data_IF_458767442766
#
_entry.id   IF_458767442766
#
_cell.length_a   1.000
_cell.length_b   1.000
_cell.length_c   1.000
_cell.angle_alpha   90.00
_cell.angle_beta   90.00
_cell.angle_gamma   90.00
#
_symmetry.space_group_name_H-M   'P 1'
#
loop_
_entity.id
_entity.type
_entity.pdbx_description
1 polymer ?
#
# COMPACT_ATOMS: atom_id res chain seq x y z
N UNK A 1 -21.20 8.89 19.21
CA UNK A 1 -21.13 10.72 19.21
C UNK A 1 -19.93 10.91 18.11
N UNK A 2 -20.37 11.47 16.90
CA UNK A 2 -19.29 12.54 16.22
C UNK A 2 -20.29 12.82 15.12
N UNK A 3 -21.39 13.42 15.58
CA UNK A 3 -22.51 14.72 14.67
C UNK A 3 -21.51 16.19 14.84
N UNK A 4 -20.27 15.86 14.41
CA UNK A 4 -19.32 17.04 14.43
C UNK A 4 -19.42 18.03 13.21
N UNK A 5 -20.10 19.03 12.36
CA UNK A 5 -19.32 19.94 11.31
C UNK A 5 -17.72 19.84 11.01
N UNK A 6 -17.09 19.36 10.11
CA UNK A 6 -15.83 20.25 10.29
C UNK A 6 -15.47 21.93 10.64
N UNK A 7 -15.08 22.22 11.37
CA UNK A 7 -14.96 23.86 10.71
C UNK A 7 -13.68 24.40 10.14
N UNK A 8 -12.28 23.75 10.03
CA UNK A 8 -10.87 23.88 8.99
C UNK A 8 -10.52 22.67 8.80
N UNK A 9 -9.75 22.98 8.22
CA UNK A 9 -8.90 21.72 7.42
C UNK A 9 -7.78 21.68 8.29
N UNK A 10 -7.25 21.68 9.75
CA UNK A 10 -6.82 21.40 10.55
C UNK A 10 -7.28 20.53 11.31
N UNK A 11 -8.94 20.56 11.60
CA UNK A 11 -10.02 19.43 12.35
C UNK A 11 -10.01 18.11 11.51
N UNK A 12 -9.92 18.54 10.12
CA UNK A 12 -10.52 17.21 9.27
C UNK A 12 -8.45 16.87 9.17
N UNK A 13 -7.74 17.36 9.37
CA UNK A 13 -6.29 16.60 8.98
C UNK A 13 -6.27 15.88 10.60
N UNK A 14 -6.80 16.79 11.75
CA UNK A 14 -6.35 16.00 13.02
C UNK A 14 -7.76 14.58 12.93
N UNK A 15 -8.97 15.00 12.52
CA UNK A 15 -9.33 13.49 12.28
C UNK A 15 -9.02 12.50 11.58
N UNK A 16 -8.60 12.89 10.00
CA UNK A 16 -7.78 11.54 9.38
C UNK A 16 -6.92 10.51 10.28
N UNK A 17 -6.10 11.56 10.77
CA UNK A 17 -4.72 11.10 11.68
C UNK A 17 -5.24 10.11 12.77
N UNK A 18 -6.35 10.46 13.58
CA UNK A 18 -6.72 9.85 14.43
C UNK A 18 -7.78 8.48 13.59
N UNK A 19 -8.33 8.33 13.22
CA UNK A 19 -9.05 7.60 11.94
C UNK A 19 -8.00 6.20 11.60
N UNK A 20 -7.07 7.06 11.18
CA UNK A 20 -5.76 5.84 10.62
C UNK A 20 -5.08 5.51 11.86
N UNK A 21 -4.94 6.04 12.94
CA UNK A 21 -4.26 5.15 14.36
C UNK A 21 -5.75 4.18 14.43
N UNK A 22 -6.82 4.50 14.75
CA UNK A 22 -7.40 3.72 14.84
C UNK A 22 -7.49 2.17 14.38
N UNK A 23 -7.26 2.31 12.75
CA UNK A 23 -7.22 1.02 12.18
C UNK A 23 -5.74 0.41 11.72
N UNK A 24 -4.62 1.31 12.44
CA UNK A 24 -3.30 0.70 12.52
C UNK A 24 -3.44 -0.95 12.85
N UNK A 25 -3.94 -1.95 13.45
CA UNK A 25 -3.24 -2.84 14.00
C UNK A 25 -4.54 -3.05 14.29
N UNK A 26 -6.30 -2.97 13.72
CA UNK A 26 -7.24 -3.00 13.82
C UNK A 26 -8.33 -3.23 12.89
N UNK A 27 -8.66 -4.02 12.15
CA UNK A 27 -9.62 -4.32 11.56
C UNK A 27 -10.73 -3.13 11.22
N UNK A 28 -10.58 -2.07 10.19
CA UNK A 28 -11.88 -1.55 10.24
C UNK A 28 -13.61 -1.69 10.03
N UNK A 29 -14.45 -1.48 10.76
CA UNK A 29 -15.65 -2.02 11.00
C UNK A 29 -16.30 -1.75 9.64
N UNK A 30 -16.06 -0.71 8.71
CA UNK A 30 -16.51 -0.89 7.49
C UNK A 30 -16.33 -2.34 6.38
N UNK A 31 -14.93 -2.17 6.48
CA UNK A 31 -14.10 -3.27 5.91
C UNK A 31 -14.99 -4.79 6.26
N UNK A 32 -15.07 -4.74 7.84
CA UNK A 32 -15.83 -6.12 8.36
C UNK A 32 -17.14 -5.86 7.62
N UNK A 33 -18.05 -4.98 7.79
CA UNK A 33 -19.26 -5.15 7.54
C UNK A 33 -19.88 -5.54 5.69
N UNK A 34 -18.71 -5.02 5.29
CA UNK A 34 -18.21 -5.19 3.64
C UNK A 34 -18.10 -6.64 3.73
N UNK A 35 -17.31 -7.32 4.26
CA UNK A 35 -16.78 -8.80 3.65
C UNK A 35 -17.74 -9.69 4.32
N UNK A 36 -18.35 -9.41 5.69
CA UNK A 36 -19.26 -10.12 6.32
C UNK A 36 -20.86 -9.80 6.00
N UNK A 37 -21.01 -8.81 4.77
CA UNK A 37 -22.04 -8.84 4.10
C UNK A 37 -23.42 -8.29 5.09
N UNK A 38 -22.84 -7.41 5.51
CA UNK A 38 -23.53 -6.99 7.12
C UNK A 38 -24.15 -5.17 6.56
N UNK A 39 -23.40 -5.03 5.61
CA UNK A 39 -23.58 -3.34 5.28
C UNK A 39 -25.34 -2.94 5.75
N UNK A 40 -25.43 -1.58 6.02
CA UNK A 40 -27.16 -1.33 6.76
C UNK A 40 -27.50 -0.99 5.11
N UNK A 41 -26.82 -0.40 3.95
CA UNK A 41 -27.98 -0.33 3.25
C UNK A 41 -28.10 -1.31 1.90
N UNK A 42 -27.26 -2.53 2.15
CA UNK A 42 -27.31 -3.94 1.60
C UNK A 42 -27.02 -3.47 -0.22
N UNK A 43 -26.06 -2.49 -0.67
CA UNK A 43 -25.48 -2.52 -1.63
C UNK A 43 -25.16 -3.83 -2.57
N UNK A 44 -25.86 -4.09 -3.03
CA UNK A 44 -25.84 -5.25 -4.41
C UNK A 44 -26.93 -5.62 -4.93
N UNK A 45 -26.94 -6.07 -6.26
CA UNK A 45 -27.83 -6.46 -7.22
C UNK A 45 -28.03 -7.80 -6.81
N UNK A 46 -29.31 -8.58 -6.78
CA UNK A 46 -29.88 -9.58 -6.50
C UNK A 46 -29.51 -10.56 -5.25
N UNK A 47 -29.50 -9.39 -4.71
CA UNK A 47 -29.45 -10.19 -2.70
C UNK A 47 -28.31 -10.69 -2.21
N UNK A 48 -26.99 -10.01 -3.19
CA UNK A 48 -25.78 -10.66 -2.83
C UNK A 48 -24.61 -9.17 -2.93
N UNK A 49 -23.97 -9.50 -1.88
CA UNK A 49 -22.75 -8.15 -1.73
C UNK A 49 -21.60 -8.56 -2.15
N UNK A 50 -20.99 -9.41 -3.01
CA UNK A 50 -19.42 -9.69 -3.49
C UNK A 50 -19.16 -9.06 -4.35
N UNK A 51 -20.29 -8.71 -5.26
CA UNK A 51 -20.29 -7.51 -6.61
C UNK A 51 -19.92 -6.00 -5.97
N UNK A 52 -20.39 -6.09 -4.95
CA UNK A 52 -19.79 -4.75 -4.02
C UNK A 52 -18.50 -4.36 -3.75
N UNK A 53 -18.14 -5.67 -3.08
CA UNK A 53 -17.05 -6.21 -2.08
C UNK A 53 -15.58 -6.23 -3.15
N UNK A 54 -15.88 -6.56 -4.90
CA UNK A 54 -15.35 -6.14 -5.98
C UNK A 54 -14.67 -5.40 -5.96
N UNK A 55 -16.00 -4.16 -6.86
CA UNK A 55 -15.87 -2.83 -6.53
C UNK A 55 -15.55 -1.75 -5.65
N UNK A 56 -15.80 -2.02 -4.61
CA UNK A 56 -14.45 -1.89 -3.27
C UNK A 56 -13.13 -2.00 -3.26
N UNK A 57 -12.92 -3.50 -3.76
CA UNK A 57 -11.46 -3.63 -3.47
C UNK A 57 -10.79 -2.55 -4.88
N UNK A 58 -11.01 -2.76 -5.84
CA UNK A 58 -11.08 -2.29 -7.14
C UNK A 58 -10.77 -0.35 -7.01
N UNK A 59 -12.03 0.06 -6.25
CA UNK A 59 -12.31 1.37 -5.94
C UNK A 59 -10.82 1.85 -4.83
N UNK A 60 -10.43 1.41 -3.59
CA UNK A 60 -9.99 2.25 -3.14
C UNK A 60 -8.52 1.93 -2.96
N UNK A 61 -8.38 0.30 -4.09
CA UNK A 61 -6.97 0.38 -4.34
C UNK A 61 -6.30 1.87 -5.46
N UNK A 62 -7.38 1.73 -6.48
CA UNK A 62 -7.69 3.13 -7.72
C UNK A 62 -7.21 4.77 -6.71
N UNK A 63 -8.40 4.85 -5.84
CA UNK A 63 -7.84 5.88 -5.16
C UNK A 63 -6.72 6.34 -4.09
N UNK A 64 -6.65 5.21 -3.30
CA UNK A 64 -5.10 5.14 -2.88
C UNK A 64 -3.93 5.82 -3.33
N UNK A 65 -4.11 4.39 -4.74
CA UNK A 65 -2.66 4.55 -5.53
C UNK A 65 -2.21 5.76 -7.03
N UNK A 66 -3.57 5.54 -7.63
CA UNK A 66 -3.49 6.22 -8.75
C UNK A 66 -3.82 7.14 -8.57
N UNK A 67 -4.55 7.96 -7.44
CA UNK A 67 -5.22 9.13 -7.39
C UNK A 67 -4.63 9.75 -6.71
N UNK A 68 -4.45 9.54 -5.14
CA UNK A 68 -4.26 10.47 -4.06
C UNK A 68 -2.73 10.17 -3.76
N UNK A 69 -1.91 8.97 -4.04
CA UNK A 69 -0.15 9.35 -4.18
C UNK A 69 -0.02 10.57 -5.37
N UNK A 70 -0.71 10.77 -6.87
CA UNK A 70 0.04 11.69 -7.66
C UNK A 70 -0.77 12.83 -7.24
N UNK A 71 -1.90 13.03 -6.21
CA UNK A 71 -2.49 14.20 -5.49
C UNK A 71 -1.28 15.29 -5.03
N UNK A 72 -0.61 13.80 -4.10
CA UNK A 72 0.52 14.22 -3.08
C UNK A 72 2.09 15.23 -3.95
N UNK A 73 2.35 14.36 -5.11
CA UNK A 73 3.14 14.85 -6.16
C UNK A 73 2.54 16.32 -6.61
N UNK A 74 1.61 16.42 -7.06
CA UNK A 74 0.97 17.53 -7.90
C UNK A 74 1.12 18.85 -6.29
N UNK A 75 0.43 18.18 -5.25
CA UNK A 75 0.49 19.59 -3.94
C UNK A 75 1.97 19.81 -3.79
N UNK A 76 3.01 19.04 -3.82
CA UNK A 76 4.37 19.21 -3.46
C UNK A 76 4.87 20.17 -4.91
N UNK A 77 4.52 19.95 -6.53
CA UNK A 77 5.03 20.54 -6.86
C UNK A 77 4.92 22.09 -7.40
N UNK A 78 5.86 23.06 -7.05
CA UNK A 78 6.01 24.58 -7.07
C UNK A 78 5.57 24.90 -8.58
N UNK A 79 5.15 24.36 -9.47
CA UNK A 79 4.61 24.37 -10.74
C UNK A 79 2.68 24.35 -10.71
N UNK A 80 2.39 23.69 -9.87
CA UNK A 80 1.19 24.17 -10.12
C UNK A 80 0.15 25.00 -8.48
N UNK A 81 -0.28 25.90 -8.76
CA UNK A 81 -1.19 26.59 -7.93
C UNK A 81 -1.92 25.29 -6.75
N UNK A 82 -2.32 26.52 -5.66
CA UNK A 82 -3.11 25.57 -4.39
C UNK A 82 -4.87 25.54 -5.27
N UNK A 83 -5.20 26.49 -5.98
CA UNK A 83 -6.64 26.65 -6.67
C UNK A 83 -6.72 25.04 -7.78
N UNK A 84 -5.27 24.78 -7.91
CA UNK A 84 -4.75 23.96 -9.31
C UNK A 84 -5.25 22.59 -8.83
N UNK A 85 -4.87 22.53 -7.74
CA UNK A 85 -4.78 21.40 -6.93
C UNK A 85 -6.17 20.99 -6.37
N UNK A 86 -7.17 22.09 -5.92
CA UNK A 86 -8.41 22.11 -5.22
C UNK A 86 -8.92 21.43 -6.61
N UNK A 87 -8.83 22.06 -7.30
CA UNK A 87 -9.80 21.43 -8.80
C UNK A 87 -9.98 20.18 -9.08
N UNK A 88 -8.06 19.94 -9.44
CA UNK A 88 -8.27 18.01 -9.64
C UNK A 88 -8.24 17.25 -8.38
N UNK A 89 -8.32 17.51 -7.23
CA UNK A 89 -8.57 16.73 -6.40
C UNK A 89 -10.11 17.02 -6.00
N UNK A 90 -10.82 17.65 -6.10
CA UNK A 90 -12.35 17.66 -6.37
C UNK A 90 -13.04 17.20 -7.82
N UNK A 91 -12.41 17.47 -9.24
CA UNK A 91 -12.87 16.23 -9.63
C UNK A 91 -12.49 14.83 -10.14
N UNK A 92 -11.32 14.33 -9.29
CA UNK A 92 -10.96 13.53 -9.70
C UNK A 92 -11.44 12.67 -8.34
N UNK A 93 -11.39 12.90 -7.08
CA UNK A 93 -11.87 12.41 -5.87
C UNK A 93 -13.11 12.09 -5.76
N UNK A 94 -14.21 12.95 -5.94
CA UNK A 94 -15.54 13.51 -5.87
C UNK A 94 -16.35 11.30 -6.43
N UNK A 95 -16.15 11.90 -7.46
CA UNK A 95 -16.75 10.10 -8.26
C UNK A 95 -16.28 8.84 -7.27
N UNK A 96 -14.90 8.67 -6.73
CA UNK A 96 -14.57 7.62 -5.89
C UNK A 96 -15.01 7.68 -4.59
N UNK A 97 -15.24 9.18 -3.69
CA UNK A 97 -14.94 9.05 -2.74
C UNK A 97 -17.19 8.64 -2.23
N UNK A 98 -17.62 9.37 -3.44
CA UNK A 98 -18.97 9.32 -3.46
C UNK A 98 -19.66 8.34 -3.65
N UNK A 99 -19.01 7.16 -4.60
CA UNK A 99 -19.68 5.95 -4.30
C UNK A 99 -18.76 4.65 -3.30
N UNK A 100 -17.71 5.18 -3.21
CA UNK A 100 -16.97 4.57 -1.62
C UNK A 100 -17.76 4.63 -0.66
N UNK A 101 -18.12 5.66 -0.16
CA UNK A 101 -19.49 6.72 0.90
C UNK A 101 -20.69 5.45 0.93
N UNK A 102 -21.52 5.36 -0.51
CA UNK A 102 -22.00 4.43 -0.97
C UNK A 102 -22.04 3.48 -0.57
N UNK A 103 -20.83 2.46 -1.04
CA UNK A 103 -20.90 1.03 -0.63
C UNK A 103 -19.62 0.67 0.53
N UNK A 104 -20.21 1.56 1.21
CA UNK A 104 -19.79 1.03 2.75
C UNK A 104 -18.30 1.73 3.23
N UNK A 105 -17.80 2.72 2.68
CA UNK A 105 -17.16 3.68 3.61
C UNK A 105 -17.92 5.52 3.76
N UNK A 106 -18.82 5.13 4.73
CA UNK A 106 -19.61 6.33 5.01
C UNK A 106 -18.60 7.28 6.08
N UNK A 107 -17.54 6.73 6.68
CA UNK A 107 -16.12 7.66 7.38
C UNK A 107 -15.44 8.21 6.22
N UNK A 108 -14.95 7.11 5.25
CA UNK A 108 -13.81 7.74 4.10
C UNK A 108 -14.84 8.94 3.79
N UNK A 109 -16.09 8.79 2.42
CA UNK A 109 -16.89 9.46 1.94
C UNK A 109 -17.04 10.77 2.73
N UNK A 110 -17.22 11.10 4.57
CA UNK A 110 -17.30 12.13 5.34
C UNK A 110 -15.73 13.05 5.29
N UNK A 111 -14.92 12.36 5.60
CA UNK A 111 -13.67 12.71 5.21
C UNK A 111 -13.00 13.44 3.85
N UNK A 112 -13.16 12.39 2.99
CA UNK A 112 -13.32 13.02 1.74
C UNK A 112 -13.55 14.48 1.10
N UNK A 113 -15.19 14.71 2.06
CA UNK A 113 -16.25 16.03 1.43
C UNK A 113 -15.75 16.85 2.34
N UNK A 114 -15.32 16.82 3.52
CA UNK A 114 -14.67 17.74 4.58
C UNK A 114 -13.41 18.13 3.94
N UNK A 115 -12.37 17.17 3.13
CA UNK A 115 -10.88 17.65 2.95
C UNK A 115 -11.18 18.66 1.29
N UNK A 116 -12.18 18.09 0.66
CA UNK A 116 -12.38 19.20 -0.63
C UNK A 116 -13.28 19.87 -0.29
N UNK A 117 -13.77 20.35 0.45
CA UNK A 117 -14.68 21.60 1.44
C UNK A 117 -13.64 22.83 2.01
N UNK A 118 -12.61 21.91 3.02
CA UNK A 118 -11.23 23.20 3.46
C UNK A 118 -10.19 23.18 2.84
N UNK A 119 -9.71 22.21 1.61
CA UNK A 119 -8.66 22.49 1.68
C UNK A 119 -8.35 23.78 0.82
N UNK A 120 -8.91 24.19 0.30
CA UNK A 120 -9.10 25.99 -0.50
C UNK A 120 -8.75 27.16 0.88
N UNK A 121 -9.19 26.34 2.42
CA UNK A 121 -8.81 27.69 2.91
C UNK A 121 -7.05 27.30 3.91
N UNK A 122 -6.46 26.35 3.33
CA UNK A 122 -5.19 26.56 3.59
C UNK A 122 -4.13 27.49 3.45
N UNK A 123 -3.20 27.74 4.66
CA UNK A 123 -2.98 29.04 5.11
C UNK A 123 -1.19 28.93 4.09
N UNK A 124 -1.12 27.79 3.57
CA UNK A 124 0.31 27.85 3.03
C UNK A 124 0.41 26.46 2.21
N UNK A 125 0.89 26.41 1.61
CA UNK A 125 1.37 25.32 0.33
C UNK A 125 1.55 23.89 1.51
N UNK A 126 2.54 23.80 2.50
CA UNK A 126 2.72 22.88 3.38
C UNK A 126 1.50 22.44 4.57
N UNK A 127 0.60 23.90 4.47
CA UNK A 127 -0.64 22.52 5.33
C UNK A 127 -1.47 22.07 3.71
N UNK A 128 -0.98 22.59 2.74
CA UNK A 128 -2.12 21.65 1.73
C UNK A 128 -1.55 20.20 1.30
N UNK A 129 0.19 20.17 1.37
CA UNK A 129 0.65 19.35 1.16
C UNK A 129 0.29 18.28 2.17
N UNK A 130 0.43 18.42 3.61
CA UNK A 130 0.15 17.85 4.92
C UNK A 130 -1.78 17.32 4.81
N UNK A 131 -2.40 18.08 4.50
CA UNK A 131 -3.68 17.78 4.24
C UNK A 131 -3.92 16.46 3.28
N UNK A 132 -3.39 16.69 2.23
CA UNK A 132 -3.41 15.43 1.13
C UNK A 132 -2.81 14.55 1.17
N UNK A 133 -1.40 14.66 1.80
CA UNK A 133 -0.73 13.34 2.28
C UNK A 133 -1.17 12.65 3.42
N UNK A 134 -1.60 13.02 4.20
CA UNK A 134 -2.17 12.36 5.28
C UNK A 134 -3.02 11.72 4.64
N UNK A 135 -4.57 12.33 3.70
CA UNK A 135 -5.35 11.45 3.19
C UNK A 135 -5.36 10.37 2.16
N UNK A 136 -3.84 10.20 1.25
CA UNK A 136 -2.93 8.95 0.67
C UNK A 136 -2.54 8.27 2.10
N UNK A 137 -1.91 8.80 3.07
CA UNK A 137 -2.20 7.68 4.42
C UNK A 137 -2.92 6.73 4.71
N UNK A 138 -4.05 7.33 5.22
CA UNK A 138 -5.41 7.16 5.35
C UNK A 138 -5.51 5.86 4.50
N UNK A 139 -6.04 6.15 3.01
CA UNK A 139 -6.84 5.32 2.30
C UNK A 139 -5.64 4.55 1.57
N UNK A 140 -4.10 4.26 1.66
CA UNK A 140 -3.19 3.34 1.50
C UNK A 140 -3.64 2.75 2.71
N UNK A 141 -3.30 2.27 4.07
CA UNK A 141 -4.21 2.05 5.24
C UNK A 141 -5.65 0.81 4.70
N UNK A 142 -6.47 1.61 4.58
CA UNK A 142 -7.83 1.11 3.95
C UNK A 142 -7.47 0.22 3.30
N UNK A 143 -6.65 0.58 1.60
CA UNK A 143 -6.73 -0.68 1.06
C UNK A 143 -5.70 -1.74 1.45
N UNK A 144 -5.04 -1.20 2.22
CA UNK A 144 -4.14 -2.90 2.85
C UNK A 144 -5.12 -3.44 3.27
N UNK A 145 -5.96 -2.96 4.28
CA UNK A 145 -7.37 -3.65 4.87
C UNK A 145 -8.27 -4.51 3.47
N UNK A 146 -8.70 -3.93 3.09
CA UNK A 146 -9.37 -4.24 2.03
C UNK A 146 -8.86 -5.65 1.01
N UNK A 147 -7.37 -5.45 0.82
CA UNK A 147 -7.14 -6.40 0.09
C UNK A 147 -6.78 -7.84 0.59
N UNK A 148 -6.28 -7.43 1.99
CA UNK A 148 -6.11 -8.11 2.95
C UNK A 148 -7.33 -9.60 3.18
N UNK A 149 -8.50 -8.78 3.19
CA UNK A 149 -9.50 -9.66 3.36
C UNK A 149 -10.40 -10.09 1.95
N UNK A 150 -9.71 -9.70 1.14
CA UNK A 150 -10.45 -9.58 -0.34
C UNK A 150 -10.62 -11.36 -1.04
N UNK A 151 -11.67 -11.87 -1.41
CA UNK A 151 -11.82 -13.40 -1.22
C UNK A 151 -10.50 -13.99 -2.63
N UNK A 152 -8.99 -13.64 -2.27
CA UNK A 152 -8.60 -14.38 -3.54
C UNK A 152 -8.44 -15.66 -3.93
N UNK A 153 -8.67 -16.34 -3.01
CA UNK A 153 -8.97 -18.05 -3.31
C UNK A 153 -10.08 -18.29 -4.22
N UNK A 154 -11.13 -17.40 -4.70
CA UNK A 154 -11.23 -17.46 -5.62
C UNK A 154 -10.87 -17.40 -7.05
N UNK A 155 -9.48 -17.14 -7.02
CA UNK A 155 -8.44 -17.13 -8.58
C UNK A 155 -8.50 -18.89 -8.53
N UNK A 156 -8.80 -19.92 -7.75
CA UNK A 156 -8.31 -21.28 -7.83
C UNK A 156 -9.95 -21.78 -8.94
N UNK A 157 -10.81 -21.14 -9.26
CA UNK A 157 -11.71 -21.63 -10.15
C UNK A 157 -11.40 -21.03 -10.97
N UNK A 158 -10.51 -20.11 -11.70
CA UNK A 158 -9.66 -19.69 -12.64
C UNK A 158 -8.31 -20.09 -13.25
N UNK A 159 -7.89 -21.00 -13.10
CA UNK A 159 -6.72 -21.67 -13.20
C UNK A 159 -6.46 -21.61 -15.12
N UNK A 160 -4.97 -21.35 -15.41
CA UNK A 160 -4.50 -21.71 -16.52
C UNK A 160 -4.71 -22.86 -16.84
N UNK A 161 -4.57 -23.23 -17.99
CA UNK A 161 -4.22 -24.88 -18.90
C UNK A 161 -2.34 -25.51 -18.20
N UNK A 162 -2.63 -26.20 -16.88
CA UNK A 162 -1.13 -26.16 -17.07
C UNK A 162 0.04 -26.93 -18.04
N UNK A 163 -0.88 -27.61 -19.28
CA UNK A 163 -0.13 -28.13 -20.72
C UNK A 163 0.15 -26.62 -21.67
N UNK A 164 -0.34 -25.89 -21.33
CA UNK A 164 0.06 -24.84 -22.33
C UNK A 164 1.48 -24.37 -21.33
N UNK A 165 2.72 -24.67 -22.34
CA UNK A 165 3.82 -24.10 -22.40
C UNK A 165 3.83 -22.48 -21.96
N UNK A 166 4.50 -22.49 -20.72
CA UNK A 166 4.28 -20.94 -19.97
C UNK A 166 5.54 -20.36 -21.15
N UNK A 167 4.75 -19.95 -22.29
CA UNK A 167 5.71 -18.94 -22.93
C UNK A 167 6.64 -17.59 -22.08
N UNK A 168 7.38 -18.14 -20.85
CA UNK A 168 8.39 -17.23 -20.58
C UNK A 168 8.38 -16.31 -21.29
N UNK A 169 8.16 -15.13 -20.75
CA UNK A 169 8.10 -13.52 -21.62
C UNK A 169 9.46 -14.14 -22.35
N UNK A 170 10.29 -14.36 -23.63
CA UNK A 170 11.03 -14.03 -24.52
C UNK A 170 12.35 -12.39 -23.71
N UNK A 171 11.68 -11.53 -23.04
CA UNK A 171 12.73 -10.71 -22.40
C UNK A 171 13.86 -11.49 -21.48
N UNK A 172 15.03 -10.81 -22.18
CA UNK A 172 16.11 -11.33 -21.93
C UNK A 172 16.46 -10.92 -20.21
N UNK A 173 16.88 -11.27 -19.49
CA UNK A 173 17.26 -11.16 -18.19
C UNK A 173 18.56 -9.96 -18.43
N UNK A 174 18.08 -8.72 -17.80
CA UNK A 174 19.23 -7.47 -17.78
C UNK A 174 19.90 -7.29 -16.60
N UNK A 175 20.90 -8.24 -16.48
CA UNK A 175 21.29 -8.29 -15.26
C UNK A 175 22.75 -7.06 -14.62
N UNK A 176 22.68 -6.62 -16.06
CA UNK A 176 23.49 -5.35 -15.94
C UNK A 176 23.01 -4.12 -14.92
N UNK A 177 21.34 -4.09 -14.64
CA UNK A 177 21.54 -3.03 -13.73
C UNK A 177 20.82 -3.65 -12.52
N UNK A 178 21.31 -4.85 -12.13
CA UNK A 178 21.62 -5.52 -10.82
C UNK A 178 22.54 -4.53 -10.16
N UNK A 179 21.82 -3.76 -8.90
CA UNK A 179 22.94 -3.80 -7.66
C UNK A 179 23.26 -4.40 -6.52
N UNK A 180 24.21 -4.71 -5.74
CA UNK A 180 24.48 -5.17 -5.08
C UNK A 180 24.45 -4.27 -3.49
N UNK A 181 23.87 -5.08 -2.77
CA UNK A 181 23.46 -4.13 -1.40
C UNK A 181 24.06 -5.06 -0.34
N UNK A 182 25.07 -4.38 0.37
CA UNK A 182 26.18 -4.90 0.84
C UNK A 182 26.70 -4.29 2.53
N UNK A 183 26.12 -3.00 2.27
CA UNK A 183 26.20 -1.84 2.74
C UNK A 183 25.18 -0.93 3.27
N UNK A 184 25.17 -0.02 4.44
CA UNK A 184 24.49 1.18 4.45
C UNK A 184 24.05 0.50 5.82
N UNK A 185 22.64 1.01 6.34
CA UNK A 185 21.90 1.09 7.52
C UNK A 185 21.23 -0.24 7.59
N UNK A 186 21.31 -0.93 8.69
CA UNK A 186 21.09 -2.42 8.95
C UNK A 186 19.48 -2.02 9.65
N UNK A 187 18.89 -3.34 9.44
CA UNK A 187 17.81 -3.19 9.83
C UNK A 187 16.92 -4.83 10.08
N UNK A 188 16.11 -4.83 10.81
CA UNK A 188 15.65 -5.99 11.45
C UNK A 188 14.39 -6.38 10.59
N UNK A 189 14.05 -7.02 10.23
CA UNK A 189 12.34 -7.68 9.77
C UNK A 189 12.18 -8.95 10.61
N UNK A 190 10.77 -8.54 11.61
CA UNK A 190 10.30 -9.99 12.26
C UNK A 190 8.94 -9.94 11.76
N UNK A 191 8.28 -11.27 11.61
CA UNK A 191 7.07 -11.74 11.41
C UNK A 191 6.27 -12.25 12.73
N UNK A 192 5.73 -11.60 13.01
CA UNK A 192 4.39 -11.71 14.24
C UNK A 192 3.12 -12.44 13.09
N UNK A 193 2.73 -13.90 14.02
CA UNK A 193 3.28 -14.62 15.07
C UNK A 193 4.34 -15.59 14.88
N UNK A 194 4.87 -15.52 13.46
CA UNK A 194 5.78 -16.75 13.30
C UNK A 194 6.85 -16.90 13.91
N UNK A 195 7.35 -15.74 14.72
CA UNK A 195 8.78 -15.71 15.49
C UNK A 195 9.87 -15.61 14.30
N UNK A 196 9.70 -15.33 13.14
CA UNK A 196 10.84 -15.26 12.10
C UNK A 196 11.20 -14.16 12.31
N UNK A 197 12.67 -14.00 12.15
CA UNK A 197 13.40 -12.60 12.20
C UNK A 197 14.44 -12.92 11.07
N UNK A 198 14.84 -11.84 10.19
CA UNK A 198 15.75 -11.47 9.48
C UNK A 198 16.73 -10.14 9.43
N UNK A 199 17.77 -9.87 8.93
CA UNK A 199 18.64 -8.70 8.57
C UNK A 199 18.70 -8.59 7.23
N UNK A 200 18.61 -7.05 7.14
CA UNK A 200 18.86 -6.51 5.82
C UNK A 200 19.62 -5.63 5.71
N UNK A 201 20.28 -4.65 4.84
CA UNK A 201 20.93 -3.79 4.49
C UNK A 201 20.01 -2.56 3.43
N UNK A 202 19.76 -1.59 4.17
CA UNK A 202 18.95 -0.30 3.16
C UNK A 202 19.79 -0.02 2.35
N UNK A 203 19.76 0.00 1.34
CA UNK A 203 19.90 0.66 -0.28
C UNK A 203 20.41 2.16 -0.41
N UNK A 204 21.45 2.56 1.04
CA UNK A 204 21.39 4.04 1.38
C UNK A 204 22.24 5.16 0.31
N UNK A 205 23.37 4.14 -0.17
CA UNK A 205 23.92 4.73 -1.53
C UNK A 205 23.53 4.64 -2.81
N UNK A 206 22.29 3.85 -2.76
CA UNK A 206 21.82 3.96 -4.39
C UNK A 206 20.30 4.59 -4.42
N UNK A 207 19.70 5.03 -3.07
CA UNK A 207 18.52 5.33 -3.23
C UNK A 207 18.15 6.67 -1.81
N UNK A 208 19.50 7.02 -1.54
CA UNK A 208 19.75 7.93 0.15
C UNK A 208 18.34 8.26 0.23
N UNK A 209 17.63 9.31 -0.23
CA UNK A 209 16.35 9.85 -0.24
C UNK A 209 15.49 9.02 0.08
N UNK A 210 15.07 7.89 -0.50
CA UNK A 210 14.12 6.99 -0.34
C UNK A 210 14.59 5.93 0.94
N UNK A 211 16.09 5.87 1.54
CA UNK A 211 16.23 5.27 2.33
C UNK A 211 15.87 6.10 3.97
N UNK A 212 15.64 7.14 3.95
CA UNK A 212 15.98 8.17 4.88
C UNK A 212 14.66 9.02 5.15
N UNK A 213 13.49 8.44 4.27
CA UNK A 213 11.82 8.66 4.79
C UNK A 213 12.01 7.38 5.46
N UNK A 214 12.06 5.97 4.89
CA UNK A 214 11.91 4.82 5.52
C UNK A 214 12.52 5.04 6.95
N UNK A 215 14.09 5.16 7.16
CA UNK A 215 14.45 5.10 8.58
C UNK A 215 13.69 6.03 9.60
N UNK A 216 12.87 7.63 8.96
CA UNK A 216 12.73 8.58 9.95
C UNK A 216 11.04 7.62 10.77
N UNK A 217 10.66 6.80 10.01
CA UNK A 217 9.56 6.33 10.59
C UNK A 217 10.07 5.13 11.49
N UNK A 218 11.04 4.17 11.61
CA UNK A 218 11.62 3.24 12.40
C UNK A 218 10.94 3.54 13.49
N UNK A 219 10.73 2.61 14.73
CA UNK A 219 10.59 1.60 14.12
C UNK A 219 8.73 1.34 13.40
N UNK A 220 8.54 0.49 13.03
CA UNK A 220 7.03 0.22 12.52
C UNK A 220 6.86 -0.74 12.50
N UNK A 221 5.41 -1.57 12.43
CA UNK A 221 4.67 -2.75 11.89
C UNK A 221 3.38 -2.36 11.39
N UNK A 222 3.48 -3.19 10.16
CA UNK A 222 2.25 -3.13 9.65
C UNK A 222 1.87 -5.37 8.93
N UNK A 223 1.06 -4.87 7.99
CA UNK A 223 0.05 -6.04 7.98
C UNK A 223 1.00 -7.05 6.52
N UNK A 224 1.35 -7.45 6.74
CA UNK A 224 2.15 -8.32 5.51
C UNK A 224 0.73 -9.59 4.70
N UNK A 225 1.07 -9.00 3.30
CA UNK A 225 0.46 -9.89 2.54
C UNK A 225 0.93 -10.25 1.40
N UNK A 226 0.78 -10.96 0.34
CA UNK A 226 1.30 -12.19 -0.97
C UNK A 226 0.75 -11.03 -2.05
N UNK A 227 1.82 -10.85 -2.87
CA UNK A 227 1.39 -10.75 -4.31
C UNK A 227 0.48 -11.61 -4.92
N UNK A 228 -0.75 -11.03 -5.81
CA UNK A 228 -2.03 -12.37 -6.12
C UNK A 228 -1.51 -12.23 -7.55
N UNK A 229 -0.40 -11.42 -8.37
CA UNK A 229 -0.31 -11.29 -9.73
C UNK A 229 1.65 -11.75 -9.37
N UNK A 230 2.42 -11.68 -9.30
CA UNK A 230 3.96 -11.23 -9.83
C UNK A 230 4.82 -12.20 -9.31
N UNK A 231 4.01 -13.40 -8.75
CA UNK A 231 4.84 -14.48 -8.36
C UNK A 231 5.38 -14.50 -6.80
N UNK A 232 6.62 -14.90 -6.31
CA UNK A 232 6.93 -14.76 -5.18
C UNK A 232 7.50 -13.86 -4.62
N UNK A 233 6.62 -13.31 -4.29
CA UNK A 233 6.53 -11.82 -3.56
C UNK A 233 5.60 -11.47 -2.23
N UNK A 234 6.27 -11.26 -1.35
CA UNK A 234 5.25 -10.01 -0.33
C UNK A 234 5.42 -8.33 0.16
N UNK A 235 4.05 -7.84 -0.04
CA UNK A 235 3.65 -6.06 0.19
C UNK A 235 3.72 -6.46 1.33
N UNK A 236 3.54 -5.35 2.10
CA UNK A 236 3.01 -4.07 2.90
C UNK A 236 2.86 -2.85 3.11
N UNK A 237 2.18 -2.14 3.03
CA UNK A 237 2.16 -0.92 2.89
C UNK A 237 2.39 -0.19 3.99
N UNK A 238 3.96 0.65 4.59
CA UNK A 238 4.70 0.99 5.09
C UNK A 238 3.52 2.41 5.56
N UNK A 239 3.80 3.02 6.94
CA UNK A 239 2.77 3.90 7.60
C UNK A 239 4.17 5.32 6.71
N UNK A 240 4.39 5.45 5.66
CA UNK A 240 5.02 6.50 5.21
C UNK A 240 4.36 6.99 3.77
N UNK A 241 4.17 8.36 3.40
CA UNK A 241 4.13 8.70 1.81
C UNK A 241 4.86 9.21 1.52
N UNK A 242 6.08 8.73 1.21
CA UNK A 242 7.47 8.52 -0.09
C UNK A 242 6.66 9.38 -1.58
N UNK A 243 7.89 10.49 -1.38
CA UNK A 243 7.53 11.24 -3.19
C UNK A 243 8.93 11.12 -3.14
N UNK A 244 9.87 10.85 -2.73
CA UNK A 244 11.91 10.96 -2.45
C UNK A 244 12.06 10.37 -3.63
N UNK A 245 12.84 11.31 -4.70
CA UNK A 245 13.92 11.10 -6.29
C UNK A 245 14.49 9.59 -5.73
N UNK A 246 14.10 8.95 -6.97
CA UNK A 246 14.64 7.51 -7.25
C UNK A 246 15.51 7.51 -7.99
N UNK A 247 17.08 7.08 -7.60
CA UNK A 247 17.84 7.23 -8.51
C UNK A 247 18.30 5.38 -9.16
N UNK A 248 17.86 4.74 -8.45
CA UNK A 248 18.54 3.04 -8.98
C UNK A 248 17.14 2.35 -8.83
N UNK A 249 16.77 1.76 -10.31
CA UNK A 249 15.07 0.86 -9.95
C UNK A 249 15.80 -0.52 -10.82
N UNK A 250 15.13 -1.26 -10.99
CA UNK A 250 15.50 -2.68 -11.15
C UNK A 250 14.16 -3.48 -11.66
N UNK A 251 14.31 -4.23 -12.58
CA UNK A 251 13.31 -4.82 -13.01
C UNK A 251 12.59 -5.83 -11.85
N UNK A 252 11.89 -6.58 -11.81
CA UNK A 252 11.35 -7.24 -10.12
C UNK A 252 11.84 -8.50 -11.08
N UNK A 253 11.57 -9.29 -12.14
CA UNK A 253 11.88 -10.07 -12.42
C UNK A 253 13.35 -10.70 -12.72
N UNK A 254 14.49 -9.69 -12.73
CA UNK A 254 16.16 -9.59 -12.92
C UNK A 254 16.22 -9.52 -11.40
N UNK A 255 15.64 -9.37 -10.19
CA UNK A 255 15.94 -9.13 -9.05
C UNK A 255 16.47 -10.46 -7.92
N UNK A 256 17.32 -10.58 -7.24
CA UNK A 256 17.44 -11.57 -6.53
C UNK A 256 16.35 -12.00 -5.14
N UNK A 257 16.49 -13.10 -4.68
CA UNK A 257 15.78 -13.84 -3.69
C UNK A 257 16.37 -12.91 -2.34
N UNK A 258 15.81 -11.74 -1.53
CA UNK A 258 16.02 -10.72 -0.48
C UNK A 258 15.92 -9.81 -0.69
N UNK A 259 15.63 -9.77 -2.31
CA UNK A 259 15.44 -7.67 -2.77
C UNK A 259 14.33 -7.25 -1.70
N UNK A 260 14.20 -6.16 -1.30
CA UNK A 260 13.50 -5.32 -0.71
C UNK A 260 13.24 -3.99 -2.11
N UNK A 261 12.34 -3.79 -2.04
CA UNK A 261 11.70 -2.37 -3.36
C UNK A 261 10.74 -1.77 -2.43
N UNK A 262 10.51 -0.60 -2.99
CA UNK A 262 9.63 0.19 -2.08
C UNK A 262 8.49 0.81 -3.37
N UNK A 263 7.50 0.53 -3.63
CA UNK A 263 6.47 0.97 -4.38
C UNK A 263 5.48 2.69 -4.21
N UNK A 264 6.69 3.37 -4.38
CA UNK A 264 5.84 4.60 -4.19
C UNK A 264 4.15 5.15 -4.71
N UNK A 265 4.29 4.98 -6.06
CA UNK A 265 3.09 5.24 -6.98
C UNK A 265 2.20 3.96 -6.48
N UNK A 266 1.97 2.73 -6.06
CA UNK A 266 1.56 1.62 -5.72
C UNK A 266 0.86 1.39 -4.33
N UNK A 267 0.83 2.63 -3.58
CA UNK A 267 0.84 2.47 -2.43
C UNK A 267 1.75 2.76 -1.71
N UNK A 268 2.50 3.17 -1.61
CA UNK A 268 4.06 2.91 -0.46
C UNK A 268 4.46 1.89 0.03
N UNK A 269 4.37 0.37 -0.43
CA UNK A 269 4.57 -0.40 -0.24
C UNK A 269 6.17 -1.01 -0.28
N UNK A 270 6.15 -1.60 1.22
CA UNK A 270 7.49 -2.31 1.19
C UNK A 270 7.21 -3.48 0.44
N UNK A 271 8.42 -3.91 -0.35
CA UNK A 271 7.70 -5.30 -0.81
C UNK A 271 9.42 -6.28 -0.96
N UNK A 272 9.11 -7.12 -0.32
CA UNK A 272 10.09 -8.62 -0.06
C UNK A 272 9.96 -9.67 -1.39
N UNK A 273 11.14 -9.87 -2.23
CA UNK A 273 11.39 -10.74 -2.88
C UNK A 273 11.57 -12.30 -2.20
N UNK A 274 11.10 -13.36 -2.03
CA UNK A 274 11.52 -14.41 -1.77
C UNK A 274 11.63 -15.42 -2.73
N UNK A 275 11.61 -15.13 -4.16
CA UNK A 275 11.71 -16.52 -5.20
C UNK A 275 11.73 -15.54 -6.39
N UNK A 276 10.91 -16.49 -7.40
CA UNK A 276 10.45 -15.83 -8.92
C UNK A 276 9.56 -14.69 -9.02
N UNK A 277 10.15 -14.10 -9.72
CA UNK A 277 8.83 -13.45 -9.81
C UNK A 277 8.66 -13.00 -11.68
N UNK A 278 7.76 -12.69 -11.85
CA UNK A 278 7.03 -12.99 -13.59
C UNK A 278 7.13 -11.36 -14.28
N UNK A 279 6.86 -10.66 -13.18
CA UNK A 279 6.61 -8.80 -13.60
C UNK A 279 8.03 -8.05 -14.37
N UNK A 280 7.83 -7.89 -14.85
CA UNK A 280 9.24 -6.86 -15.57
C UNK A 280 9.05 -5.44 -15.33
N UNK A 281 8.49 -5.27 -14.62
CA UNK A 281 8.52 -3.42 -14.26
C UNK A 281 9.86 -3.39 -13.78
N UNK A 282 9.89 -2.19 -13.74
CA UNK A 282 11.17 -1.29 -12.68
C UNK A 282 10.65 -0.73 -11.68
N UNK A 283 11.28 -1.05 -10.24
CA UNK A 283 11.05 -0.87 -9.11
C UNK A 283 11.52 -0.36 -7.98
N UNK A 284 12.02 0.63 -7.35
CA UNK A 284 12.91 1.81 -6.89
C UNK A 284 13.42 0.60 -5.45
N UNK A 285 14.54 0.07 -5.62
CA UNK A 285 15.87 -0.67 -4.71
C UNK A 285 15.46 -0.41 -3.65
N UNK A 286 14.88 -0.66 -2.31
CA UNK A 286 15.34 -0.39 -0.94
C UNK A 286 16.40 -1.02 -0.41
N UNK A 287 16.50 -2.25 -0.41
CA UNK A 287 17.37 -2.77 0.27
C UNK A 287 17.88 -4.57 -0.36
N UNK A 288 18.52 -4.93 0.96
CA UNK A 288 18.54 -6.90 0.61
C UNK A 288 18.79 -7.53 1.69
N UNK A 289 18.06 -8.29 2.33
CA UNK A 289 17.61 -9.10 2.76
C UNK A 289 19.28 -9.84 2.43
N UNK A 290 20.06 -10.46 3.77
CA UNK A 290 21.78 -10.89 3.91
C UNK A 290 21.12 -12.31 3.22
N UNK A 291 22.18 -13.11 2.80
CA UNK A 291 22.01 -14.61 2.07
C UNK A 291 22.02 -15.19 3.11
N UNK A 292 22.51 -15.30 4.41
CA UNK A 292 22.16 -16.54 5.81
C UNK A 292 20.93 -16.61 6.18
N UNK A 293 20.15 -15.35 5.79
CA UNK A 293 17.96 -15.58 6.17
C UNK A 293 17.45 -15.88 4.86
N UNK A 294 18.27 -16.56 4.17
CA UNK A 294 16.85 -16.49 2.52
C UNK A 294 16.24 -18.04 2.42
N UNK A 295 16.74 -19.08 3.46
CA UNK A 295 15.67 -20.21 4.30
C UNK A 295 14.65 -20.18 4.60
N UNK A 296 14.96 -18.86 5.43
CA UNK A 296 13.82 -17.93 6.80
C UNK A 296 12.68 -17.81 5.67
N UNK A 297 12.89 -17.05 4.83
CA UNK A 297 11.67 -16.70 3.51
C UNK A 297 11.22 -17.02 3.22
N UNK A 298 11.31 -18.38 2.43
CA UNK A 298 10.01 -19.74 1.85
C UNK A 298 9.52 -19.61 2.98
N UNK A 299 9.39 -20.05 4.14
CA UNK A 299 8.69 -20.61 5.37
C UNK A 299 7.47 -18.83 5.29
N UNK A 300 7.68 -17.86 5.79
CA UNK A 300 7.68 -16.29 5.49
C UNK A 300 6.28 -16.57 4.52
N UNK A 301 7.43 -16.76 3.41
CA UNK A 301 6.59 -16.30 2.08
C UNK A 301 5.11 -17.15 1.93
N UNK A 302 5.42 -18.62 2.21
CA UNK A 302 4.62 -19.53 2.00
C UNK A 302 3.38 -19.35 2.99
N UNK A 303 3.31 -18.85 4.38
CA UNK A 303 2.31 -18.52 5.69
C UNK A 303 1.88 -17.19 4.92
N UNK A 304 2.28 -16.14 4.31
CA UNK A 304 1.98 -15.31 4.09
C UNK A 304 0.90 -15.36 2.77
N UNK A 305 1.55 -16.41 1.80
CA UNK A 305 0.29 -16.71 0.87
C UNK A 305 -0.96 -17.58 0.85
N UNK A 306 -0.74 -18.41 2.37
CA UNK A 306 -2.03 -18.83 2.74
C UNK A 306 -2.62 -18.47 3.51
N UNK A 307 -2.45 -17.31 4.54
CA UNK A 307 -3.29 -16.25 5.34
C UNK A 307 -4.02 -15.55 3.86
N UNK A 308 -3.12 -14.81 3.00
CA UNK A 308 -3.89 -13.85 1.93
C UNK A 308 -5.06 -14.48 1.09
N UNK A 309 -4.56 -15.60 0.74
CA UNK A 309 -5.83 -16.52 0.10
C UNK A 309 -6.99 -16.85 1.12
N UNK A 310 -6.27 -17.97 1.98
CA UNK A 310 -7.20 -19.14 2.73
C UNK A 310 -7.97 -18.28 4.09
N UNK A 311 -6.61 -18.51 5.02
CA UNK A 311 -6.96 -18.28 6.42
C UNK A 311 -7.22 -16.92 6.87
N UNK A 312 -6.91 -15.98 6.41
CA UNK A 312 -7.00 -14.19 6.74
C UNK A 312 -6.44 -14.51 8.11
N UNK A 313 -5.33 -15.30 8.40
CA UNK A 313 -4.32 -14.87 9.71
C UNK A 313 -3.84 -13.70 9.46
N UNK A 314 -3.65 -12.64 10.76
CA UNK A 314 -3.13 -11.45 10.65
C UNK A 314 -1.35 -11.33 10.93
N UNK A 315 -0.91 -11.35 9.75
CA UNK A 315 0.86 -11.73 9.88
C UNK A 315 1.56 -10.31 10.16
N UNK A 316 1.99 -9.81 10.93
CA UNK A 316 3.01 -8.51 10.83
C UNK A 316 4.06 -8.20 10.74
N UNK A 317 4.71 -7.96 9.52
CA UNK A 317 6.51 -7.35 9.77
C UNK A 317 6.39 -6.10 10.53
N UNK A 318 7.41 -6.09 11.88
CA UNK A 318 7.77 -4.99 12.52
C UNK A 318 9.62 -5.03 11.83
N UNK A 319 9.56 -3.73 11.26
CA UNK A 319 10.68 -3.27 10.76
C UNK A 319 11.22 -2.31 11.94
N UNK A 320 12.36 -2.40 12.37
CA UNK A 320 13.69 -1.61 12.94
C UNK A 320 14.79 -1.67 12.79
N UNK A 321 15.54 -0.44 13.50
CA UNK A 321 17.22 -0.72 13.16
C UNK A 321 17.75 -1.94 14.26
N UNK A 322 18.79 -2.48 13.23
CA UNK A 322 19.23 -3.75 13.82
C UNK A 322 20.21 -3.39 15.20
#
# INVERSE_FOLDING_TARGET
>A
MIDGEFTSLIDVVRSMLQETEAIRDKEPEEIRALRTGTLCNRAGTNSQYFTTWDFVNGMIRDQSMYTWYHFVELAEDNNFSLDNICKVVNLFDHPYSNFLRYTGFPKLGRLAAALRKHLPSASTRQQAVEAVRNFCAYTNLLAAWSFHYFPWNLGEQFRYDNRAQLHVHDTPRDLTRRVQISSGTQIMLTWEPLGISVNAFLATNENPELCDDIIRVLPFRVLQDHAVVSGKSMYAWAPVVSTAPVRVKERQCDAPKGRIRFSQGTGNKLIIQYGEVTEDIETPVLGEIVPEHWDRLDEVGRRVLQSTFDTKELIWVKVEIA
#
